data_IF_798779855381
#
_entry.id   IF_798779855381
#
_cell.length_a   1.000
_cell.length_b   1.000
_cell.length_c   1.000
_cell.angle_alpha   90.00
_cell.angle_beta   90.00
_cell.angle_gamma   90.00
#
_symmetry.space_group_name_H-M   'P 1'
#
loop_
_entity.id
_entity.type
_entity.pdbx_description
1 polymer ?
#
# COMPACT_ATOMS: atom_id res chain seq x y z
N UNK A 1 -6.18 28.19 20.44
CA UNK A 1 -5.61 28.06 21.61
C UNK A 1 -6.59 27.19 22.29
N UNK A 2 -6.96 26.18 22.33
CA UNK A 2 -7.63 25.38 23.52
C UNK A 2 -7.29 23.28 23.01
N UNK A 3 -7.02 22.71 24.12
CA UNK A 3 -6.28 21.92 24.09
C UNK A 3 -7.24 20.87 24.29
N UNK A 4 -7.14 19.47 23.78
CA UNK A 4 -7.73 18.64 23.69
C UNK A 4 -7.24 16.99 24.32
N UNK A 5 -7.84 16.91 25.73
CA UNK A 5 -7.41 16.26 26.39
C UNK A 5 -7.74 14.89 25.99
N UNK A 6 -6.87 13.55 26.28
CA UNK A 6 -7.05 12.56 26.11
C UNK A 6 -7.59 11.97 26.98
N UNK A 7 -8.75 11.81 27.47
CA UNK A 7 -9.39 11.11 28.52
C UNK A 7 -8.91 8.96 28.51
N UNK A 8 -7.82 8.96 29.67
CA UNK A 8 -7.47 7.77 30.20
C UNK A 8 -8.13 7.16 31.13
N UNK A 9 -8.71 6.05 30.54
CA UNK A 9 -9.82 5.41 31.56
C UNK A 9 -8.70 4.34 32.94
N UNK A 10 -8.94 4.89 34.29
CA UNK A 10 -8.48 4.93 35.55
C UNK A 10 -8.88 3.12 35.85
N UNK A 11 -8.09 2.20 36.21
CA UNK A 11 -8.88 1.10 36.58
C UNK A 11 -7.71 1.25 38.55
N UNK A 12 -8.83 1.02 39.56
CA UNK A 12 -8.81 1.10 41.05
C UNK A 12 -7.98 -0.30 41.36
N UNK A 13 -6.89 0.06 42.10
CA UNK A 13 -6.32 -1.03 43.08
C UNK A 13 -6.88 -1.36 44.10
N UNK A 14 -6.73 -3.31 44.02
CA UNK A 14 -7.55 -4.06 45.25
C UNK A 14 -6.13 -4.07 46.31
N UNK A 15 -6.81 -4.26 47.60
CA UNK A 15 -5.63 -4.05 48.65
C UNK A 15 -5.58 -5.70 49.15
N UNK A 16 -4.09 -6.10 49.63
CA UNK A 16 -4.04 -7.26 50.19
C UNK A 16 -2.38 -8.03 50.56
N UNK A 17 -2.11 -7.24 51.46
CA UNK A 17 -1.05 -7.72 52.92
C UNK A 17 -0.16 -8.37 52.64
N UNK A 18 1.00 -8.75 53.20
CA UNK A 18 2.03 -8.69 53.10
C UNK A 18 2.19 -10.17 53.78
N UNK A 19 3.49 -10.45 53.56
CA UNK A 19 4.91 -11.43 54.39
C UNK A 19 6.29 -11.35 54.24
N UNK A 20 7.08 -11.16 54.98
CA UNK A 20 8.57 -11.18 54.83
C UNK A 20 8.90 -12.69 54.80
N UNK A 21 10.35 -13.31 53.89
CA UNK A 21 11.10 -13.84 54.79
C UNK A 21 12.41 -13.78 53.52
N UNK A 22 13.84 -13.49 53.71
CA UNK A 22 14.80 -13.53 53.64
C UNK A 22 15.60 -14.62 52.77
N UNK A 23 16.16 -13.85 52.24
CA UNK A 23 18.07 -14.09 52.23
C UNK A 23 18.39 -15.84 51.49
N UNK A 24 19.15 -15.78 50.12
CA UNK A 24 20.50 -16.08 49.89
C UNK A 24 20.82 -15.82 48.99
N UNK A 25 22.16 -15.20 49.33
CA UNK A 25 23.44 -15.46 48.78
C UNK A 25 23.96 -15.75 47.23
N UNK A 26 23.81 -16.07 46.04
CA UNK A 26 24.94 -17.25 45.17
C UNK A 26 25.10 -16.26 44.35
N UNK A 27 26.68 -15.87 44.50
CA UNK A 27 27.35 -15.19 43.11
C UNK A 27 27.39 -16.14 41.44
N UNK A 28 26.83 -16.19 41.03
CA UNK A 28 26.70 -16.59 39.43
C UNK A 28 27.88 -16.20 38.43
N UNK A 29 29.08 -16.39 38.00
CA UNK A 29 29.77 -15.30 37.40
C UNK A 29 29.23 -15.05 35.80
N UNK A 30 29.28 -13.79 35.44
CA UNK A 30 28.66 -13.51 34.17
C UNK A 30 29.40 -14.15 33.36
N UNK A 31 28.94 -14.40 32.01
CA UNK A 31 29.69 -14.86 31.05
C UNK A 31 29.02 -13.42 29.96
N UNK A 32 29.87 -12.89 29.51
CA UNK A 32 29.10 -11.96 27.88
C UNK A 32 28.47 -12.80 27.17
N UNK A 33 26.91 -12.23 27.03
CA UNK A 33 26.23 -12.38 26.35
C UNK A 33 26.47 -11.60 25.17
N UNK A 34 27.07 -12.18 24.24
CA UNK A 34 27.18 -11.96 22.62
C UNK A 34 25.84 -11.41 22.06
N UNK A 35 25.74 -10.28 21.95
CA UNK A 35 24.25 -9.64 21.30
C UNK A 35 24.66 -9.77 19.71
N UNK A 36 23.81 -11.22 19.60
CA UNK A 36 23.88 -10.90 17.89
C UNK A 36 22.89 -9.83 17.41
N UNK A 37 23.19 -8.65 17.52
CA UNK A 37 22.20 -7.82 16.14
C UNK A 37 22.38 -8.20 15.08
N UNK A 38 21.13 -9.12 15.32
CA UNK A 38 20.47 -9.47 13.68
C UNK A 38 19.19 -8.76 13.95
N UNK A 39 19.20 -7.54 13.51
CA UNK A 39 18.57 -6.39 12.91
C UNK A 39 17.98 -6.84 11.79
N UNK A 40 17.56 -8.18 11.24
CA UNK A 40 16.68 -8.23 10.43
C UNK A 40 14.79 -8.01 10.81
N UNK A 41 14.59 -6.73 10.90
CA UNK A 41 13.35 -6.37 10.65
C UNK A 41 12.63 -7.79 9.79
N UNK A 42 11.63 -8.54 10.39
CA UNK A 42 11.33 -9.22 9.96
C UNK A 42 10.10 -8.85 8.82
N UNK A 43 10.18 -7.87 7.69
CA UNK A 43 9.20 -7.25 6.80
C UNK A 43 7.93 -8.24 7.04
N UNK A 44 6.70 -7.86 7.90
CA UNK A 44 6.05 -8.86 7.95
C UNK A 44 4.79 -9.05 6.93
N UNK A 45 4.39 -9.54 6.16
CA UNK A 45 3.69 -9.50 5.06
C UNK A 45 2.14 -8.79 5.35
N UNK A 46 1.52 -8.53 4.45
CA UNK A 46 -0.34 -8.21 4.86
C UNK A 46 -0.75 -8.92 3.41
N UNK A 47 -0.44 -9.38 2.60
CA UNK A 47 -1.17 -10.06 1.86
C UNK A 47 -0.21 -11.51 1.72
N UNK A 48 -0.75 -12.80 1.87
CA UNK A 48 0.23 -13.74 1.26
C UNK A 48 -0.85 -14.88 0.71
N UNK A 49 -0.19 -15.22 -0.56
CA UNK A 49 -1.02 -16.25 -1.57
C UNK A 49 -0.35 -17.57 -2.26
N UNK A 50 -0.67 -18.36 -1.31
CA UNK A 50 -0.07 -20.00 -1.29
C UNK A 50 -1.23 -20.89 -2.67
N UNK A 51 -0.02 -21.57 -3.57
CA UNK A 51 -1.28 -22.08 -4.85
C UNK A 51 -2.43 -21.58 -4.81
N UNK A 52 -2.58 -20.27 -5.18
CA UNK A 52 -4.09 -19.92 -5.50
C UNK A 52 -3.90 -20.61 -7.36
N UNK A 53 -5.33 -21.32 -7.66
CA UNK A 53 -5.77 -21.82 -8.64
C UNK A 53 -7.12 -20.92 -9.19
N UNK A 54 -7.33 -20.58 -10.37
CA UNK A 54 -8.65 -19.93 -10.54
C UNK A 54 -9.17 -20.17 -11.96
N UNK A 55 -10.25 -20.95 -11.95
CA UNK A 55 -10.73 -20.64 -13.81
C UNK A 55 -12.37 -20.40 -13.14
N UNK A 56 -12.70 -20.03 -15.10
CA UNK A 56 -14.10 -19.80 -15.39
C UNK A 56 -14.20 -20.90 -16.28
N UNK A 57 -15.40 -21.79 -15.79
CA UNK A 57 -15.61 -22.66 -16.68
C UNK A 57 -14.50 -23.68 -17.19
N UNK A 58 -13.78 -24.08 -18.03
CA UNK A 58 -12.41 -24.93 -18.99
C UNK A 58 -11.41 -24.02 -18.95
N UNK A 59 -11.98 -22.31 -18.84
CA UNK A 59 -10.74 -21.41 -19.10
C UNK A 59 -9.92 -21.42 -17.90
N UNK A 60 -8.83 -21.65 -17.39
CA UNK A 60 -7.80 -21.58 -16.47
C UNK A 60 -7.21 -19.83 -16.48
N UNK A 61 -7.49 -19.36 -15.32
CA UNK A 61 -7.20 -18.07 -15.38
C UNK A 61 -5.75 -17.94 -14.45
N UNK A 62 -5.42 -18.62 -13.49
CA UNK A 62 -4.42 -18.76 -12.69
C UNK A 62 -4.38 -20.38 -12.00
N UNK A 63 -2.86 -20.40 -12.19
CA UNK A 63 -2.14 -21.55 -11.71
C UNK A 63 -1.38 -21.48 -10.68
N UNK A 64 -1.72 -22.09 -9.56
CA UNK A 64 -0.39 -22.13 -8.41
C UNK A 64 0.06 -21.11 -8.32
N UNK A 65 -0.30 -19.82 -8.67
CA UNK A 65 0.10 -18.21 -7.91
C UNK A 65 0.48 -18.49 -6.31
N UNK A 66 1.98 -17.79 -6.33
CA UNK A 66 2.58 -17.50 -5.32
C UNK A 66 3.11 -16.37 -4.52
N UNK A 67 2.22 -15.65 -4.03
CA UNK A 67 2.83 -13.94 -3.81
C UNK A 67 3.04 -13.25 -2.36
N UNK A 68 3.43 -12.65 -2.25
CA UNK A 68 3.58 -12.31 -0.93
C UNK A 68 3.67 -10.33 -1.41
N UNK A 69 3.18 -9.75 -0.56
CA UNK A 69 2.79 -8.39 -0.12
C UNK A 69 3.52 -7.85 1.17
N UNK A 70 5.01 -7.08 1.47
CA UNK A 70 4.92 -6.63 2.19
C UNK A 70 4.24 -5.12 3.21
N UNK A 71 4.45 -5.10 4.42
CA UNK A 71 3.67 -3.77 4.93
C UNK A 71 4.68 -2.34 4.28
N UNK A 72 3.71 -1.52 3.79
CA UNK A 72 4.35 -0.18 3.84
C UNK A 72 4.84 -0.07 2.40
N UNK A 73 4.68 -1.05 1.88
CA UNK A 73 5.30 -1.36 0.12
C UNK A 73 4.34 -0.84 -0.57
N UNK A 74 4.46 -0.28 -2.30
CA UNK A 74 3.88 -0.32 -3.30
C UNK A 74 4.09 -1.21 -4.18
N UNK A 75 2.94 -2.01 -4.09
CA UNK A 75 3.33 -3.58 -4.57
C UNK A 75 2.33 -3.05 -5.92
N UNK A 76 2.91 -3.41 -7.15
CA UNK A 76 2.29 -3.66 -8.60
C UNK A 76 2.31 -4.44 -9.21
N UNK A 77 0.94 -5.38 -9.40
CA UNK A 77 0.80 -6.21 -10.50
C UNK A 77 0.75 -5.57 -12.09
N UNK A 78 1.75 -6.38 -12.98
CA UNK A 78 1.14 -6.42 -14.48
C UNK A 78 1.36 -7.30 -15.07
N UNK A 79 0.91 -7.21 -16.31
CA UNK A 79 0.58 -8.43 -17.13
C UNK A 79 0.06 -7.92 -18.45
N UNK A 80 0.39 -8.64 -19.24
CA UNK A 80 -0.43 -8.38 -20.66
C UNK A 80 -1.97 -8.67 -20.68
N UNK A 81 -2.75 -7.87 -21.22
CA UNK A 81 -4.48 -7.91 -21.11
C UNK A 81 -5.32 -9.11 -21.04
N UNK A 82 -5.89 -9.73 -20.33
CA UNK A 82 -6.36 -11.17 -19.62
C UNK A 82 -5.13 -11.72 -19.12
N UNK A 83 -4.63 -11.39 -18.44
CA UNK A 83 -3.50 -12.39 -17.66
C UNK A 83 -4.40 -12.69 -16.28
N UNK A 84 -5.40 -11.99 -16.27
CA UNK A 84 -5.80 -12.17 -14.49
C UNK A 84 -5.67 -11.73 -13.46
N UNK A 85 -4.49 -9.90 -13.92
CA UNK A 85 -4.54 -9.43 -12.57
C UNK A 85 -5.59 -8.73 -11.98
N UNK A 86 -6.49 -8.40 -12.40
CA UNK A 86 -8.30 -7.94 -11.91
C UNK A 86 -8.69 -8.90 -10.89
N UNK A 87 -8.52 -10.08 -11.76
CA UNK A 87 -9.00 -11.23 -11.17
C UNK A 87 -8.51 -11.89 -9.66
N UNK A 88 -6.91 -11.64 -9.85
CA UNK A 88 -6.07 -11.72 -8.37
C UNK A 88 -6.77 -10.49 -7.63
N UNK A 89 -6.68 -9.56 -8.02
CA UNK A 89 -6.79 -8.54 -7.27
C UNK A 89 -8.70 -8.63 -6.51
N UNK A 90 -9.49 -8.98 -7.36
CA UNK A 90 -10.61 -9.33 -6.72
C UNK A 90 -10.47 -10.33 -5.62
N UNK A 91 -9.97 -11.45 -5.69
CA UNK A 91 -9.59 -12.64 -4.69
C UNK A 91 -8.96 -11.94 -3.28
N UNK A 92 -7.97 -11.04 -3.72
CA UNK A 92 -7.50 -10.45 -2.91
C UNK A 92 -8.62 -9.57 -1.89
N UNK A 93 -9.86 -8.98 -2.22
CA UNK A 93 -10.15 -8.12 -1.46
C UNK A 93 -11.42 -8.80 -1.51
N UNK A 94 -11.74 -10.41 -1.55
CA UNK A 94 -13.06 -10.98 -0.98
C UNK A 94 -14.48 -10.85 -2.05
N UNK A 95 -14.18 -9.98 -3.55
CA UNK A 95 -15.00 -9.77 -4.46
C UNK A 95 -15.10 -11.80 -5.40
N UNK A 96 -14.49 -12.52 -5.29
CA UNK A 96 -14.31 -13.38 -5.91
C UNK A 96 -13.08 -14.64 -5.05
N UNK A 97 -13.87 -16.05 -5.18
CA UNK A 97 -13.26 -17.03 -4.31
C UNK A 97 -12.44 -17.77 -5.31
N UNK A 98 -10.98 -18.30 -5.38
CA UNK A 98 -9.88 -19.23 -6.06
C UNK A 98 -10.85 -20.50 -5.53
N UNK A 99 -10.52 -21.34 -6.67
CA UNK A 99 -10.96 -22.47 -7.17
C UNK A 99 -9.47 -23.71 -5.63
N UNK A 100 -8.78 -23.12 -5.83
CA UNK A 100 -7.55 -24.05 -4.85
C UNK A 100 -6.48 -22.65 -4.74
N UNK A 101 -5.82 -23.31 -3.39
CA UNK A 101 -5.01 -22.52 -3.11
C UNK A 101 -5.41 -21.28 -1.44
N UNK A 102 -4.71 -20.93 -0.60
CA UNK A 102 -5.01 -20.14 0.51
C UNK A 102 -4.37 -18.91 0.32
N UNK A 103 -5.40 -17.58 0.08
CA UNK A 103 -5.26 -16.33 0.60
C UNK A 103 -5.47 -15.71 1.72
N UNK A 104 -4.40 -15.19 2.90
CA UNK A 104 -4.08 -14.44 4.09
C UNK A 104 -4.03 -12.92 3.62
N UNK A 105 -4.80 -12.36 4.24
CA UNK A 105 -4.91 -10.78 4.44
C UNK A 105 -4.91 -9.78 5.46
N UNK A 106 -3.70 -9.53 5.98
CA UNK A 106 -3.60 -8.74 7.32
C UNK A 106 -3.92 -10.11 8.35
N UNK A 107 -3.08 -10.43 7.89
CA UNK A 107 -2.71 -12.54 9.04
C UNK A 107 -4.37 -13.36 9.24
N UNK A 108 -5.44 -12.47 8.49
CA UNK A 108 -6.72 -13.51 8.28
C UNK A 108 -6.62 -14.67 6.83
N UNK A 109 -6.64 -15.87 6.90
CA UNK A 109 -7.16 -16.72 6.27
C UNK A 109 -8.45 -16.11 5.74
N UNK A 110 -8.93 -16.16 4.07
CA UNK A 110 -9.45 -15.40 3.35
C UNK A 110 -11.36 -16.46 3.79
N UNK A 111 -10.62 -17.74 3.78
CA UNK A 111 -10.93 -19.15 3.43
C UNK A 111 -12.07 -19.45 5.07
N UNK A 112 -11.63 -19.16 5.79
CA UNK A 112 -12.01 -19.16 7.30
C UNK A 112 -12.97 -18.53 8.10
N UNK A 113 -13.16 -17.42 6.86
CA UNK A 113 -13.54 -16.32 7.84
C UNK A 113 -15.25 -16.47 7.70
N UNK A 114 -16.22 -16.05 8.98
CA UNK A 114 -17.21 -15.91 9.22
C UNK A 114 -17.83 -14.37 8.77
N UNK A 115 -19.21 -14.28 8.66
CA UNK A 115 -19.62 -12.90 7.51
C UNK A 115 -19.27 -12.08 8.59
N UNK A 116 -19.31 -11.62 10.00
CA UNK A 116 -19.08 -10.92 10.83
C UNK A 116 -17.59 -10.16 10.57
N UNK A 117 -16.49 -11.18 10.39
CA UNK A 117 -15.13 -11.36 10.74
C UNK A 117 -14.33 -10.95 8.74
N UNK A 118 -15.36 -11.21 8.26
CA UNK A 118 -14.88 -11.09 6.87
C UNK A 118 -15.46 -9.34 7.12
N UNK A 119 -16.36 -8.80 7.13
CA UNK A 119 -16.99 -7.76 7.31
C UNK A 119 -16.35 -6.47 8.30
N UNK A 120 -15.77 -6.73 8.92
CA UNK A 120 -14.88 -6.13 9.70
C UNK A 120 -13.09 -5.81 9.17
N UNK A 121 -13.08 -7.35 8.29
CA UNK A 121 -11.36 -7.16 7.68
C UNK A 121 -12.00 -6.40 6.58
N UNK A 122 -12.95 -6.49 5.44
CA UNK A 122 -13.16 -5.21 4.57
C UNK A 122 -13.02 -3.73 4.81
N UNK A 123 -13.59 -3.64 5.98
CA UNK A 123 -13.19 -2.17 6.45
C UNK A 123 -11.77 -1.84 6.68
N UNK A 124 -10.89 -2.70 7.08
CA UNK A 124 -9.39 -2.30 7.01
C UNK A 124 -8.61 -1.81 5.40
N UNK A 125 -9.41 -2.18 4.37
CA UNK A 125 -8.80 -1.71 3.28
C UNK A 125 -9.80 -0.79 2.18
N UNK A 126 -8.84 0.00 1.60
CA UNK A 126 -9.66 1.00 0.66
C UNK A 126 -9.50 0.34 -0.84
N UNK A 127 -10.78 0.20 -1.77
CA UNK A 127 -10.50 -0.22 -2.92
C UNK A 127 -11.07 1.35 -4.00
N UNK A 128 -9.90 1.36 -4.73
CA UNK A 128 -10.61 2.11 -6.32
C UNK A 128 -10.83 1.26 -7.33
N UNK A 129 -11.10 1.57 -8.01
CA UNK A 129 -11.90 0.55 -9.18
C UNK A 129 -11.64 1.59 -10.36
N UNK A 130 -11.48 0.90 -11.86
CA UNK A 130 -10.70 1.11 -12.94
C UNK A 130 -11.69 2.74 -13.14
N UNK A 131 -12.81 2.41 -13.36
CA UNK A 131 -13.75 3.58 -13.17
C UNK A 131 -14.36 4.32 -12.69
N UNK A 132 -13.47 4.69 -11.17
CA UNK A 132 -14.10 5.15 -10.07
C UNK A 132 -15.20 4.25 -9.19
N UNK A 133 -15.89 4.07 -9.20
CA UNK A 133 -16.77 3.43 -9.11
C UNK A 133 -18.10 3.95 -8.14
N UNK A 134 -17.75 5.26 -8.27
CA UNK A 134 -18.90 6.93 -7.37
C UNK A 134 -20.22 5.99 -7.89
N UNK A 135 -21.13 6.12 -7.14
CA UNK A 135 -22.77 6.48 -7.76
C UNK A 135 -22.77 7.79 -8.02
N UNK A 136 -23.63 7.45 -9.17
CA UNK A 136 -23.86 8.75 -10.15
C UNK A 136 -24.72 9.69 -9.31
N UNK A 137 -25.75 8.93 -8.60
CA UNK A 137 -26.84 9.61 -7.75
C UNK A 137 -26.19 9.98 -6.73
N UNK A 138 -25.38 10.06 -5.86
CA UNK A 138 -24.90 10.73 -4.89
C UNK A 138 -23.37 12.01 -5.21
N UNK A 139 -23.48 12.61 -4.73
CA UNK A 139 -22.49 14.28 -5.01
C UNK A 139 -20.82 13.42 -4.12
N UNK A 140 -20.20 14.10 -4.81
CA UNK A 140 -19.14 13.37 -4.38
C UNK A 140 -18.82 13.54 -2.96
N UNK A 141 -18.84 14.43 -1.98
CA UNK A 141 -18.84 14.19 -0.18
C UNK A 141 -19.84 13.36 -0.21
N UNK A 142 -21.23 13.35 -0.67
CA UNK A 142 -21.94 12.13 -0.21
C UNK A 142 -21.04 10.83 -0.30
N UNK A 143 -20.54 10.43 -1.29
CA UNK A 143 -20.22 9.10 -1.99
C UNK A 143 -18.77 8.84 -1.37
N UNK A 144 -17.79 9.71 -1.27
CA UNK A 144 -16.73 9.94 0.22
C UNK A 144 -17.49 9.22 1.53
N UNK A 145 -18.47 9.92 2.34
CA UNK A 145 -19.42 9.60 3.43
C UNK A 145 -19.72 8.53 3.68
N UNK A 146 -20.15 7.83 2.72
CA UNK A 146 -20.44 6.67 2.52
C UNK A 146 -19.83 5.53 2.83
N UNK A 147 -19.05 5.27 3.31
CA UNK A 147 -18.38 4.12 3.80
C UNK A 147 -18.75 4.47 5.08
N UNK A 148 -18.37 5.32 5.87
CA UNK A 148 -18.78 5.61 7.26
C UNK A 148 -20.23 5.69 7.51
N UNK A 149 -21.46 6.36 6.30
CA UNK A 149 -22.67 5.72 6.71
C UNK A 149 -23.11 4.45 6.88
N UNK A 150 -22.50 3.16 6.36
CA UNK A 150 -22.51 2.60 6.44
C UNK A 150 -21.84 1.59 7.51
N UNK A 151 -20.55 2.17 7.80
CA UNK A 151 -19.83 1.03 8.77
C UNK A 151 -19.44 1.60 10.25
N UNK A 152 -20.16 2.89 10.64
CA UNK A 152 -20.02 3.27 11.94
C UNK A 152 -21.45 4.39 12.23
N UNK A 153 -21.51 4.47 13.45
CA UNK A 153 -22.55 5.33 14.50
C UNK A 153 -22.19 6.58 14.78
N UNK A 154 -20.97 6.82 13.46
CA UNK A 154 -20.91 8.46 13.70
C UNK A 154 -22.23 9.54 13.54
N UNK A 155 -22.37 10.80 13.87
CA UNK A 155 -23.33 11.59 13.52
C UNK A 155 -23.23 12.14 11.68
N UNK A 156 -24.09 12.49 10.99
CA UNK A 156 -24.06 13.06 9.96
C UNK A 156 -23.34 14.48 9.85
N UNK A 157 -23.38 15.13 10.69
CA UNK A 157 -22.52 16.34 11.05
C UNK A 157 -21.05 15.82 10.79
N UNK A 158 -20.43 15.00 11.47
CA UNK A 158 -19.30 14.62 11.41
C UNK A 158 -18.55 13.39 10.51
N UNK A 159 -19.47 13.03 9.94
CA UNK A 159 -19.88 12.40 8.65
C UNK A 159 -18.88 13.58 7.54
N UNK A 160 -19.58 14.64 7.27
CA UNK A 160 -19.58 15.26 6.63
C UNK A 160 -18.55 15.99 6.78
N UNK A 161 -17.97 16.15 8.10
CA UNK A 161 -16.60 17.21 8.29
C UNK A 161 -15.46 16.12 7.78
N UNK A 162 -15.40 14.75 8.25
CA UNK A 162 -14.41 13.51 7.51
C UNK A 162 -14.67 13.48 6.29
N UNK A 163 -15.40 13.44 5.10
CA UNK A 163 -15.84 13.68 4.04
C UNK A 163 -15.26 15.19 3.48
N UNK A 164 -15.32 16.36 3.93
CA UNK A 164 -14.35 17.08 3.39
C UNK A 164 -12.92 17.11 3.62
N UNK A 165 -12.96 16.62 5.48
CA UNK A 165 -11.54 16.83 4.95
C UNK A 165 -10.85 15.24 4.01
N UNK A 166 -10.73 14.58 3.80
CA UNK A 166 -10.78 13.33 2.52
C UNK A 166 -10.76 14.14 1.34
N UNK A 167 -11.61 15.15 0.98
CA UNK A 167 -11.69 15.57 -0.11
C UNK A 167 -10.92 16.76 -0.32
N UNK A 168 -10.05 17.27 0.83
CA UNK A 168 -8.87 18.15 0.56
C UNK A 168 -7.86 17.08 0.70
N UNK A 169 -7.35 16.00 1.37
CA UNK A 169 -6.28 14.79 1.28
C UNK A 169 -6.01 14.54 -0.03
N UNK A 170 -7.20 14.29 -1.03
CA UNK A 170 -7.21 13.87 -2.01
C UNK A 170 -6.93 15.51 -3.69
N UNK A 171 -6.71 16.63 -2.87
CA UNK A 171 -6.33 17.63 -3.33
C UNK A 171 -6.91 18.41 -4.41
N UNK A 172 -8.44 18.02 -3.86
CA UNK A 172 -9.81 18.46 -3.99
C UNK A 172 -10.54 19.89 -3.95
N UNK A 173 -10.71 21.00 -3.99
CA UNK A 173 -11.41 22.02 -3.73
C UNK A 173 -13.25 21.65 -3.25
N UNK A 174 -13.07 22.46 -1.77
CA UNK A 174 -13.37 22.15 -0.85
C UNK A 174 -15.36 22.21 -1.99
N UNK A 175 -15.44 23.11 -2.61
CA UNK A 175 -16.47 23.14 -4.10
C UNK A 175 -17.18 21.90 -4.83
N UNK A 176 -15.96 20.92 -5.07
CA UNK A 176 -15.99 19.96 -5.69
C UNK A 176 -16.77 18.87 -4.93
N UNK A 177 -16.99 19.15 -3.55
CA UNK A 177 -17.70 17.97 -2.80
C UNK A 177 -19.54 18.16 -3.10
N UNK A 178 -20.22 19.55 -3.31
CA UNK A 178 -21.53 19.19 -4.12
C UNK A 178 -21.62 19.07 -5.46
N UNK A 179 -20.72 18.57 -6.04
CA UNK A 179 -20.54 18.06 -7.71
C UNK A 179 -21.07 16.55 -7.42
N UNK A 180 -21.65 16.46 -8.79
CA UNK A 180 -22.24 14.64 -9.16
C UNK A 180 -20.74 14.23 -9.78
N UNK A 181 -20.38 12.88 -10.04
CA UNK A 181 -19.62 12.52 -10.47
C UNK A 181 -19.54 12.62 -12.41
N UNK A 182 -20.81 13.03 -12.49
CA UNK A 182 -20.99 13.16 -13.87
C UNK A 182 -20.48 14.90 -14.61
N UNK A 183 -19.92 15.73 -13.33
CA UNK A 183 -19.57 16.59 -13.69
C UNK A 183 -18.25 17.07 -13.78
N UNK A 184 -17.13 15.79 -12.77
CA UNK A 184 -15.70 15.89 -12.82
C UNK A 184 -15.10 15.42 -14.06
N UNK A 185 -13.63 16.18 -13.94
CA UNK A 185 -12.99 15.48 -15.12
C UNK A 185 -12.71 14.27 -14.59
N UNK A 186 -11.92 13.72 -15.75
CA UNK A 186 -10.91 12.24 -15.26
C UNK A 186 -10.11 12.36 -14.35
N UNK A 187 -9.58 13.40 -14.04
CA UNK A 187 -8.74 13.36 -12.94
C UNK A 187 -8.96 13.51 -11.32
N UNK A 188 -10.10 14.67 -11.50
CA UNK A 188 -11.05 14.86 -10.18
C UNK A 188 -12.25 13.32 -9.54
N UNK A 189 -12.54 12.96 -10.38
CA UNK A 189 -12.90 11.50 -10.37
C UNK A 189 -12.00 10.85 -10.16
N UNK A 190 -11.21 10.24 -10.71
CA UNK A 190 -10.15 9.52 -9.69
C UNK A 190 -9.79 9.67 -8.64
N UNK A 191 -9.22 11.05 -7.93
CA UNK A 191 -9.15 11.47 -6.80
C UNK A 191 -10.25 11.40 -5.91
N UNK A 192 -10.99 11.76 -6.25
CA UNK A 192 -12.54 11.75 -5.58
C UNK A 192 -13.11 10.12 -4.86
N UNK A 193 -12.47 9.46 -6.02
CA UNK A 193 -12.32 7.52 -5.66
C UNK A 193 -11.45 7.49 -4.39
N UNK A 194 -10.50 7.95 -4.84
CA UNK A 194 -9.74 7.70 -3.76
C UNK A 194 -9.70 8.15 -2.24
N UNK A 195 -10.34 9.60 -2.17
CA UNK A 195 -10.76 10.10 -1.73
C UNK A 195 -12.14 9.17 -0.61
N UNK A 196 -12.64 8.56 -1.32
CA UNK A 196 -13.67 7.54 -0.76
C UNK A 196 -12.93 6.43 0.03
N UNK A 197 -12.00 5.68 -0.92
CA UNK A 197 -11.53 4.36 -0.89
C UNK A 197 -10.81 4.92 0.22
N UNK A 198 -10.61 6.40 0.85
CA UNK A 198 -9.95 6.62 2.36
C UNK A 198 -10.24 6.30 3.61
N UNK A 199 -12.08 6.75 3.43
CA UNK A 199 -12.67 7.37 4.34
C UNK A 199 -12.66 6.42 5.53
N UNK A 200 -12.45 5.24 5.76
CA UNK A 200 -12.78 4.48 7.05
C UNK A 200 -10.80 4.44 7.37
N UNK A 201 -9.76 5.19 7.17
CA UNK A 201 -8.88 5.17 7.24
C UNK A 201 -7.88 3.42 7.27
N UNK A 202 -7.97 2.97 6.16
CA UNK A 202 -7.49 1.60 5.82
C UNK A 202 -6.11 1.91 5.74
N UNK A 203 -5.75 0.53 6.49
CA UNK A 203 -4.16 -0.03 6.21
C UNK A 203 -4.13 -0.68 5.40
N UNK A 204 -4.66 -0.90 4.38
CA UNK A 204 -4.34 -1.38 3.00
C UNK A 204 -5.08 -0.81 1.93
N UNK A 205 -4.65 -0.25 0.81
CA UNK A 205 -5.19 0.16 -0.24
C UNK A 205 -5.20 -0.52 -1.76
N UNK A 206 -5.93 -0.69 -2.26
CA UNK A 206 -5.99 -1.52 -3.69
C UNK A 206 -6.44 -0.54 -4.61
N UNK A 207 -5.65 -0.70 -6.19
CA UNK A 207 -5.42 0.51 -6.65
C UNK A 207 -5.83 -0.18 -8.63
N UNK A 208 -7.01 -0.23 -9.02
CA UNK A 208 -7.36 -0.48 -10.23
C UNK A 208 -7.16 0.56 -11.40
N UNK A 209 -5.92 0.33 -11.55
CA UNK A 209 -5.42 1.51 -13.13
C UNK A 209 -5.83 3.07 -12.59
N UNK A 210 -5.35 3.14 -11.99
CA UNK A 210 -5.73 4.80 -11.08
C UNK A 210 -5.47 5.90 -11.98
N UNK A 211 -4.34 6.05 -13.04
CA UNK A 211 -4.27 7.10 -14.15
C UNK A 211 -4.71 6.64 -15.28
N UNK A 212 -5.12 5.48 -15.93
CA UNK A 212 -5.59 5.13 -16.83
C UNK A 212 -6.72 5.63 -17.68
N UNK A 213 -6.66 6.34 -18.79
CA UNK A 213 -7.19 7.78 -19.65
C UNK A 213 -6.93 9.30 -18.99
N UNK A 214 -6.10 9.42 -17.83
CA UNK A 214 -5.52 10.89 -17.67
C UNK A 214 -4.96 11.12 -18.71
N UNK A 215 -4.67 12.74 -18.72
CA UNK A 215 -3.36 13.31 -19.25
C UNK A 215 -2.24 13.35 -18.59
N UNK A 216 -1.16 13.61 -18.97
CA UNK A 216 0.19 13.35 -18.16
C UNK A 216 0.26 14.52 -16.62
N UNK A 217 -0.25 15.34 -16.65
CA UNK A 217 -0.06 16.33 -15.92
C UNK A 217 -1.05 15.82 -14.60
N UNK A 218 -2.57 15.18 -15.39
CA UNK A 218 -3.54 14.73 -14.20
C UNK A 218 -3.13 13.26 -13.90
N UNK A 219 -2.33 12.52 -14.16
CA UNK A 219 -1.54 11.29 -14.21
C UNK A 219 -0.79 11.45 -12.77
N UNK A 220 0.39 12.56 -13.59
CA UNK A 220 1.77 12.75 -12.70
C UNK A 220 0.69 13.25 -10.77
N UNK A 221 -0.08 14.33 -10.76
CA UNK A 221 -0.84 14.77 -10.07
C UNK A 221 -1.79 13.39 -8.79
N UNK A 222 -1.77 12.11 -9.55
CA UNK A 222 -2.39 11.20 -8.96
C UNK A 222 -0.85 10.20 -8.31
N UNK A 223 -0.19 10.51 -9.24
CA UNK A 223 0.92 9.27 -8.59
C UNK A 223 1.52 10.18 -7.53
N UNK A 224 1.97 11.46 -7.47
CA UNK A 224 2.21 12.15 -6.26
C UNK A 224 1.40 12.07 -4.92
N UNK A 225 0.14 11.75 -5.24
CA UNK A 225 -0.85 12.06 -4.04
C UNK A 225 -0.85 10.42 -3.55
N UNK A 226 -0.72 9.39 -4.14
CA UNK A 226 -0.34 7.95 -3.83
C UNK A 226 1.26 7.79 -3.22
N UNK A 227 2.20 8.43 -3.56
CA UNK A 227 2.88 7.95 -2.86
C UNK A 227 3.47 9.18 -1.62
N UNK A 228 2.35 10.45 -1.47
CA UNK A 228 2.54 11.20 -0.11
C UNK A 228 1.07 10.59 0.67
N UNK A 229 0.07 10.03 0.39
CA UNK A 229 -0.52 9.08 1.36
C UNK A 229 0.46 7.59 1.75
N UNK A 230 1.34 6.93 1.05
CA UNK A 230 2.26 6.00 1.34
C UNK A 230 3.10 6.74 2.64
N UNK A 231 3.40 7.49 2.33
CA UNK A 231 4.54 8.13 2.79
C UNK A 231 4.57 8.72 4.40
N UNK A 232 3.48 9.49 4.80
CA UNK A 232 2.58 10.40 5.60
C UNK A 232 1.76 8.88 6.47
N UNK A 233 0.97 8.27 5.90
CA UNK A 233 -0.10 6.72 6.66
C UNK A 233 0.87 5.76 6.49
N UNK A 234 1.87 5.25 6.15
CA UNK A 234 2.61 4.08 6.09
C UNK A 234 1.87 2.79 5.53
N UNK A 235 0.69 3.13 4.59
CA UNK A 235 -0.22 2.18 3.76
C UNK A 235 0.54 1.43 3.08
N UNK A 236 -0.13 0.53 3.26
CA UNK A 236 0.73 -0.21 1.98
C UNK A 236 -0.10 -0.92 0.66
N UNK A 237 -0.06 -0.53 -0.33
CA UNK A 237 -0.54 -0.20 -1.40
C UNK A 237 -0.58 -1.24 -2.56
N UNK A 238 -1.45 -1.98 -3.26
CA UNK A 238 -1.33 -2.30 -4.02
C UNK A 238 -2.28 -2.03 -5.31
N UNK A 239 -1.39 -1.93 -6.43
CA UNK A 239 -1.64 -1.68 -7.84
C UNK A 239 -1.79 -2.47 -9.07
N UNK A 240 -2.38 -2.09 -9.59
CA UNK A 240 -2.85 -2.76 -11.48
C UNK A 240 -2.36 -1.62 -12.16
N UNK A 241 -1.52 -1.87 -13.07
CA UNK A 241 -1.39 -0.79 -14.10
C UNK A 241 -0.70 -1.18 -15.25
N UNK A 242 -0.17 -0.89 -16.37
CA UNK A 242 0.84 -1.16 -17.57
C UNK A 242 1.02 -0.01 -17.39
N UNK A 243 1.33 1.06 -16.63
CA UNK A 243 2.25 2.40 -17.05
C UNK A 243 3.60 1.94 -16.69
N UNK A 244 4.44 2.45 -17.35
CA UNK A 244 6.00 1.94 -16.97
C UNK A 244 6.56 2.86 -16.26
N UNK A 245 6.07 4.33 -16.98
CA UNK A 245 6.56 5.21 -16.08
C UNK A 245 5.82 5.42 -14.68
N UNK A 246 4.79 5.59 -14.55
CA UNK A 246 4.22 5.03 -13.48
C UNK A 246 4.92 3.99 -12.30
N UNK A 247 5.21 3.26 -12.61
CA UNK A 247 5.85 2.09 -11.94
C UNK A 247 7.13 2.55 -11.54
N UNK A 248 8.38 3.32 -12.79
CA UNK A 248 9.60 3.14 -12.29
C UNK A 248 9.81 4.24 -11.70
N UNK A 249 8.46 5.02 -11.28
CA UNK A 249 8.46 6.42 -10.02
C UNK A 249 8.05 6.09 -8.60
N UNK A 250 6.43 5.14 -8.76
CA UNK A 250 6.41 4.83 -7.59
C UNK A 250 6.45 3.67 -6.91
N UNK A 251 6.76 2.51 -7.91
CA UNK A 251 6.40 1.00 -7.15
C UNK A 251 8.00 0.69 -6.40
N UNK A 252 7.74 0.33 -5.51
CA UNK A 252 8.83 -0.43 -4.65
C UNK A 252 9.08 -2.36 -4.95
N UNK A 253 7.70 -2.50 -5.42
CA UNK A 253 8.06 -4.19 -6.11
C UNK A 253 7.05 -4.35 -7.16
N UNK A 254 7.42 -4.75 -8.06
CA UNK A 254 6.56 -5.21 -8.76
C UNK A 254 6.54 -6.63 -9.49
N UNK A 255 5.11 -7.29 -9.42
CA UNK A 255 5.14 -9.21 -9.92
C UNK A 255 4.56 -9.21 -11.40
N UNK A 256 5.38 -9.42 -12.20
CA UNK A 256 4.65 -9.82 -13.75
C UNK A 256 4.07 -10.99 -13.44
N UNK A 257 2.33 -10.87 -14.18
CA UNK A 257 1.84 -12.17 -14.29
C UNK A 257 1.59 -12.35 -15.74
N UNK A 258 1.69 -13.52 -16.47
CA UNK A 258 1.69 -13.92 -17.33
C UNK A 258 1.54 -15.11 -17.85
N UNK A 259 0.98 -16.07 -18.78
CA UNK A 259 0.12 -17.70 -18.62
C UNK A 259 -0.12 -17.89 -17.77
N UNK A 260 -0.82 -16.90 -16.80
CA UNK A 260 -1.47 -17.80 -15.46
C UNK A 260 -0.71 -17.75 -13.97
N UNK A 261 0.88 -17.52 -14.39
CA UNK A 261 1.59 -17.68 -13.51
C UNK A 261 2.29 -16.50 -12.82
N UNK A 262 2.90 -16.03 -12.39
CA UNK A 262 3.88 -15.28 -11.56
C UNK A 262 4.97 -15.76 -12.46
N UNK A 263 5.98 -14.86 -12.76
CA UNK A 263 6.83 -14.68 -14.02
C UNK A 263 8.15 -14.54 -13.10
N UNK A 264 8.08 -13.76 -12.13
CA UNK A 264 8.85 -12.63 -11.49
C UNK A 264 8.31 -11.70 -10.91
N UNK A 265 9.24 -11.37 -9.16
CA UNK A 265 8.63 -10.37 -8.62
C UNK A 265 10.33 -9.74 -8.21
N UNK A 266 10.25 -8.83 -8.34
CA UNK A 266 11.20 -7.36 -7.76
C UNK A 266 11.13 -6.55 -7.75
N UNK A 267 12.21 -5.19 -7.91
CA UNK A 267 12.33 -3.94 -8.05
C UNK A 267 12.44 -3.93 -9.50
N UNK A 268 11.75 -2.76 -10.46
CA UNK A 268 11.59 -2.75 -11.84
C UNK A 268 13.45 -2.83 -12.26
N UNK A 269 14.21 -2.37 -11.84
CA UNK A 269 15.61 -2.39 -11.82
C UNK A 269 16.46 -3.85 -11.64
N UNK A 270 15.44 -4.66 -10.78
CA UNK A 270 15.82 -5.95 -11.02
C UNK A 270 15.06 -6.66 -12.03
N UNK A 271 14.03 -6.95 -12.32
CA UNK A 271 13.22 -7.42 -13.17
C UNK A 271 13.48 -6.86 -15.06
N UNK A 272 13.97 -5.78 -14.84
CA UNK A 272 14.34 -4.97 -16.67
C UNK A 272 16.01 -5.80 -17.27
N UNK A 273 16.55 -6.82 -15.65
CA UNK A 273 17.44 -7.96 -16.22
C UNK A 273 17.61 -8.97 -15.97
N UNK A 274 16.41 -9.82 -16.19
CA UNK A 274 15.78 -10.75 -15.87
C UNK A 274 15.65 -11.45 -17.51
N UNK A 275 16.41 -11.88 -17.97
CA UNK A 275 16.32 -12.99 -18.77
C UNK A 275 15.15 -13.78 -19.27
N UNK A 276 14.03 -13.20 -19.13
CA UNK A 276 13.06 -14.03 -19.27
C UNK A 276 11.78 -13.51 -20.55
N UNK A 277 11.32 -14.29 -21.46
CA UNK A 277 10.76 -13.53 -22.62
C UNK A 277 9.23 -12.88 -21.90
N UNK A 278 8.70 -13.30 -21.13
CA UNK A 278 7.67 -13.08 -20.58
C UNK A 278 7.41 -11.68 -19.89
N UNK A 279 8.77 -11.78 -19.52
CA UNK A 279 9.00 -10.25 -18.44
C UNK A 279 9.95 -9.50 -19.85
N UNK A 280 10.58 -9.58 -20.52
CA UNK A 280 11.36 -8.58 -21.58
C UNK A 280 10.56 -7.79 -22.33
N UNK A 281 9.42 -8.28 -22.92
CA UNK A 281 8.01 -7.75 -23.65
C UNK A 281 7.45 -7.19 -23.29
N UNK A 282 7.59 -6.37 -21.61
CA UNK A 282 7.44 -5.07 -21.22
C UNK A 282 8.59 -3.75 -21.40
N UNK A 283 9.72 -4.42 -21.05
CA UNK A 283 10.77 -3.53 -21.21
C UNK A 283 11.24 -3.26 -22.30
N UNK A 284 11.32 -4.13 -23.24
CA UNK A 284 11.94 -3.99 -24.36
C UNK A 284 10.71 -3.44 -25.51
N UNK A 285 9.48 -3.14 -25.02
CA UNK A 285 8.62 -2.28 -25.72
C UNK A 285 8.95 -0.99 -26.28
N UNK A 286 8.77 -0.20 -27.01
CA UNK A 286 9.16 1.09 -27.14
C UNK A 286 9.02 2.35 -25.83
N UNK A 287 7.63 2.30 -25.17
CA UNK A 287 7.37 2.54 -24.24
C UNK A 287 8.23 2.69 -22.72
N UNK A 288 8.62 1.29 -22.67
CA UNK A 288 9.81 0.51 -21.60
C UNK A 288 11.05 0.92 -21.94
N UNK A 289 11.72 0.86 -23.20
CA UNK A 289 12.89 1.43 -23.77
C UNK A 289 12.99 3.49 -22.88
N UNK A 290 12.04 4.10 -23.15
CA UNK A 290 12.43 4.85 -22.75
C UNK A 290 12.23 5.55 -21.33
N UNK A 291 11.18 5.12 -20.41
CA UNK A 291 11.02 4.86 -19.52
C UNK A 291 12.61 4.17 -18.48
N UNK A 292 13.26 3.24 -19.00
CA UNK A 292 14.28 2.64 -18.25
C UNK A 292 15.17 3.76 -18.80
N UNK A 293 15.19 3.95 -20.00
CA UNK A 293 16.57 5.52 -20.42
C UNK A 293 16.16 6.61 -19.62
N UNK A 294 15.19 7.02 -19.02
CA UNK A 294 14.89 7.98 -18.32
C UNK A 294 15.27 7.54 -16.54
N UNK A 295 14.80 6.61 -16.32
CA UNK A 295 15.00 6.10 -14.99
C UNK A 295 16.61 5.71 -14.67
N UNK A 296 17.19 5.55 -15.60
CA UNK A 296 19.27 5.58 -15.43
C UNK A 296 19.33 7.05 -15.49
N UNK A 297 18.83 7.76 -16.17
CA UNK A 297 19.40 9.61 -16.23
C UNK A 297 19.13 9.95 -14.83
N UNK A 298 17.92 9.77 -14.10
CA UNK A 298 17.43 10.22 -12.97
C UNK A 298 18.40 9.87 -11.65
N UNK A 299 19.08 8.33 -11.74
CA UNK A 299 20.22 7.64 -10.87
C UNK A 299 21.29 8.17 -11.06
N UNK A 300 21.49 8.85 -12.25
CA UNK A 300 23.08 9.06 -12.72
C UNK A 300 22.70 10.20 -12.23
N UNK A 301 21.82 11.32 -12.40
CA UNK A 301 21.59 13.11 -11.53
C UNK A 301 21.78 12.54 -10.14
N UNK A 302 21.20 12.11 -9.20
CA UNK A 302 20.95 11.70 -7.94
C UNK A 302 21.79 11.55 -7.32
N UNK A 303 23.03 10.45 -7.90
CA UNK A 303 24.28 10.10 -7.59
C UNK A 303 25.58 10.97 -7.73
N UNK A 304 25.55 12.16 -8.45
CA UNK A 304 26.22 13.35 -8.13
C UNK A 304 25.82 14.50 -7.74
N UNK A 305 24.84 14.17 -6.84
CA UNK A 305 24.21 15.37 -6.17
C UNK A 305 24.01 15.15 -4.56
N UNK A 306 25.05 14.36 -4.24
CA UNK A 306 25.51 13.56 -2.95
C UNK A 306 26.62 14.58 -2.66
N UNK A 307 26.40 15.26 -1.90
CA UNK A 307 27.78 16.28 -0.92
C UNK A 307 28.82 14.92 -0.72
N UNK A 308 30.26 14.93 -1.12
CA UNK A 308 31.38 14.36 -0.88
C UNK A 308 31.35 14.82 0.53
N UNK A 309 31.37 13.70 1.46
CA UNK A 309 31.77 14.07 3.02
C UNK A 309 33.38 14.36 2.81
N UNK A 310 33.68 15.71 3.21
CA UNK A 310 35.06 15.89 3.29
C UNK A 310 36.25 15.71 4.43
N UNK A 311 36.62 14.61 4.32
CA UNK A 311 37.40 13.77 5.32
C UNK A 311 37.88 15.04 6.57
N UNK A 312 37.81 14.64 7.59
CA UNK A 312 38.18 15.88 8.77
C UNK A 312 39.81 16.04 8.69
N UNK A 313 39.98 17.38 8.08
CA UNK A 313 42.07 18.14 8.09
C UNK A 313 42.30 17.54 9.44
N UNK A 314 43.24 17.10 9.49
CA UNK A 314 44.26 16.84 10.49
C UNK A 314 44.66 17.68 11.46
N UNK A 315 44.72 18.19 12.61
CA UNK A 315 45.30 19.21 12.87
C UNK A 315 46.50 18.86 13.53
N UNK A 316 47.58 20.03 12.93
CA UNK A 316 49.11 19.60 13.40
C UNK A 316 49.38 19.97 14.46
N UNK A 317 50.32 18.59 15.19
CA UNK A 317 50.48 18.60 16.89
C UNK A 317 51.51 20.09 16.43
N UNK A 318 50.61 20.80 17.56
CA UNK A 318 52.10 21.79 18.34
C UNK A 318 53.11 20.87 19.30
N UNK A 319 54.29 20.72 19.24
CA UNK A 319 55.04 20.68 20.02
C UNK A 319 55.45 21.71 20.86
N UNK A 320 55.56 21.22 22.73
CA UNK A 320 56.00 22.62 23.38
C UNK A 320 57.54 22.94 23.12
N UNK A 321 58.15 23.78 23.24
CA UNK A 321 59.58 24.14 24.01
C UNK A 321 59.43 24.41 25.46
#
# INVERSE_FOLDING_TARGET
MSSLSVVRCIDKPGTGDARQERTQKGAVRGQPVESSNDTSQTQMNVIEMHKVSTRFGSHVVHSEINLEVRRAEIFALIGGSGSGKSTLLREMIMLHRPDAGTITVLGNNLDNLGDEEALALRQRWGVMFQHGGLFGSLTVKENIGLPLREHTDLSDALIDEIAAWKLDMAGLPQKVGAQYPAELSGGMMKRASLARALALDPELLFLDEPTAGLDPVSADGVDQLVLTLRDLFGLTIVMITHDLDLLWQVADRVAVLAKGKVQGVGSMAELSKVDNPDIRQFFDGPRGRTANEQAGQQANIQSRTQPQTTEPIARPSSKPK
#
